data_IF_492770710889
#
_entry.id   IF_492770710889
#
_cell.length_a   1.000
_cell.length_b   1.000
_cell.length_c   1.000
_cell.angle_alpha   90.00
_cell.angle_beta   90.00
_cell.angle_gamma   90.00
#
_symmetry.space_group_name_H-M   'P 1'
#
loop_
_entity.id
_entity.type
_entity.pdbx_description
1 polymer ?
#
# COMPACT_ATOMS: atom_id res chain seq x y z
N UNK A 1 -22.64 -28.64 -22.64
CA UNK A 1 -23.08 -28.71 -21.73
C UNK A 1 -22.15 -27.74 -20.74
N UNK A 2 -22.95 -26.62 -20.71
CA UNK A 2 -22.14 -25.49 -20.39
C UNK A 2 -22.03 -25.07 -18.71
N UNK A 3 -21.16 -25.16 -18.16
CA UNK A 3 -20.94 -25.37 -16.41
C UNK A 3 -21.41 -23.85 -16.26
N UNK A 4 -22.16 -23.16 -16.49
CA UNK A 4 -22.52 -22.14 -16.09
C UNK A 4 -22.37 -21.94 -14.13
N UNK A 5 -21.31 -22.46 -13.61
CA UNK A 5 -21.40 -22.67 -12.08
C UNK A 5 -20.77 -20.84 -11.84
N UNK A 6 -21.63 -19.93 -11.25
CA UNK A 6 -21.08 -18.68 -10.79
C UNK A 6 -20.94 -17.64 -11.64
N UNK A 7 -22.07 -17.15 -12.15
CA UNK A 7 -22.24 -15.49 -12.91
C UNK A 7 -22.82 -14.84 -11.67
N UNK A 8 -22.42 -15.07 -10.28
CA UNK A 8 -23.23 -13.61 -9.32
C UNK A 8 -22.11 -13.21 -7.88
N UNK A 9 -21.32 -13.72 -8.04
CA UNK A 9 -20.31 -12.85 -7.47
C UNK A 9 -19.48 -11.34 -7.73
N UNK A 10 -19.60 -10.55 -6.70
CA UNK A 10 -19.05 -9.44 -7.14
C UNK A 10 -17.59 -9.12 -6.67
N UNK A 11 -16.57 -9.47 -7.32
CA UNK A 11 -15.04 -9.93 -6.53
C UNK A 11 -14.84 -9.01 -5.28
N UNK A 12 -15.30 -8.02 -5.57
CA UNK A 12 -14.94 -6.71 -4.85
C UNK A 12 -15.85 -6.75 -3.30
N UNK A 13 -17.04 -7.55 -3.29
CA UNK A 13 -17.35 -7.48 -2.36
C UNK A 13 -17.05 -8.86 -1.70
N UNK A 14 -16.82 -9.82 -2.34
CA UNK A 14 -16.20 -11.03 -1.49
C UNK A 14 -14.97 -10.93 -0.80
N UNK A 15 -13.68 -9.88 -1.51
CA UNK A 15 -12.75 -9.56 -1.02
C UNK A 15 -12.49 -8.56 0.22
N UNK A 16 -14.55 -8.26 -0.01
CA UNK A 16 -13.94 -6.76 1.47
C UNK A 16 -14.66 -7.64 2.19
N UNK A 17 -15.26 -8.75 2.22
CA UNK A 17 -15.75 -10.23 3.51
C UNK A 17 -14.87 -10.67 3.58
N UNK A 18 -13.75 -11.12 3.40
CA UNK A 18 -12.07 -11.69 3.30
C UNK A 18 -11.60 -10.87 4.36
N UNK A 19 -11.31 -9.79 3.96
CA UNK A 19 -10.41 -8.95 4.41
C UNK A 19 -11.18 -8.36 6.02
N UNK A 20 -12.64 -8.71 6.26
CA UNK A 20 -13.33 -8.30 7.25
C UNK A 20 -13.11 -9.64 8.46
N UNK A 21 -12.98 -10.68 7.96
CA UNK A 21 -13.19 -11.93 8.45
C UNK A 21 -11.68 -12.01 9.10
N UNK A 22 -10.75 -11.53 7.99
CA UNK A 22 -9.50 -11.88 8.57
C UNK A 22 -8.94 -10.66 9.37
N UNK A 23 -9.87 -9.56 9.74
CA UNK A 23 -9.49 -8.46 10.20
C UNK A 23 -9.77 -9.11 11.92
N UNK A 24 -11.22 -9.45 11.92
CA UNK A 24 -11.73 -9.85 13.03
C UNK A 24 -11.60 -11.03 13.99
N UNK A 25 -10.88 -12.31 12.38
CA UNK A 25 -10.01 -13.18 13.54
C UNK A 25 -8.82 -13.23 13.93
N UNK A 26 -7.95 -12.17 13.07
CA UNK A 26 -6.60 -11.52 13.86
C UNK A 26 -6.95 -10.65 15.21
N UNK A 27 -7.70 -9.76 14.81
CA UNK A 27 -8.32 -9.10 16.39
C UNK A 27 -9.15 -10.04 17.62
N UNK A 28 -9.51 -11.06 17.15
CA UNK A 28 -10.20 -11.79 18.25
C UNK A 28 -9.53 -13.22 18.67
N UNK A 29 -8.36 -13.65 17.65
CA UNK A 29 -7.83 -15.25 18.04
C UNK A 29 -6.50 -14.42 18.10
N UNK A 30 -6.00 -14.23 16.62
CA UNK A 30 -4.26 -14.33 16.69
C UNK A 30 -3.82 -13.02 17.53
N UNK A 31 -3.93 -12.02 17.97
CA UNK A 31 -3.30 -10.92 19.39
C UNK A 31 -4.80 -11.14 20.19
N UNK A 32 -5.41 -12.22 20.60
CA UNK A 32 -5.93 -12.18 21.50
C UNK A 32 -5.19 -12.27 22.88
N UNK A 33 -4.02 -12.52 23.19
CA UNK A 33 -2.98 -12.03 24.13
C UNK A 33 -2.44 -10.69 24.31
N UNK A 34 -2.56 -9.75 23.71
CA UNK A 34 -1.92 -8.22 23.07
C UNK A 34 -2.67 -7.09 23.61
N UNK A 35 -2.70 -6.45 24.64
CA UNK A 35 -3.41 -5.30 25.37
C UNK A 35 -3.85 -4.79 23.99
N UNK A 36 -5.58 -4.85 24.68
CA UNK A 36 -6.56 -4.06 23.98
C UNK A 36 -6.30 -3.04 23.04
N UNK A 37 -5.91 -2.36 23.73
CA UNK A 37 -5.11 -0.85 22.67
C UNK A 37 -4.12 -0.97 21.44
N UNK A 38 -3.05 -1.89 21.59
CA UNK A 38 -2.91 -2.71 20.37
C UNK A 38 -3.02 -3.63 19.30
N UNK A 39 -4.19 -4.18 19.76
CA UNK A 39 -4.82 -5.29 18.44
C UNK A 39 -5.62 -4.47 17.70
N UNK A 40 -6.35 -3.55 17.06
CA UNK A 40 -6.51 -2.90 16.45
C UNK A 40 -5.40 -2.77 14.92
N UNK A 41 -4.27 -1.93 15.64
CA UNK A 41 -3.46 -1.90 14.43
C UNK A 41 -3.01 -3.01 14.46
N UNK A 42 -2.47 -4.16 15.43
CA UNK A 42 -1.97 -5.31 14.95
C UNK A 42 -3.04 -6.30 14.44
N UNK A 43 -4.34 -5.91 13.90
CA UNK A 43 -5.47 -6.35 12.55
C UNK A 43 -5.14 -5.97 11.60
N UNK A 44 -5.26 -4.44 11.70
CA UNK A 44 -4.76 -3.78 10.99
C UNK A 44 -3.16 -4.18 9.97
N UNK A 45 -2.14 -4.44 10.55
CA UNK A 45 -1.03 -5.06 9.94
C UNK A 45 -1.07 -6.60 9.24
N UNK A 46 -2.21 -7.21 9.69
CA UNK A 46 -2.31 -8.49 9.64
C UNK A 46 -3.35 -8.55 8.22
N UNK A 47 -4.01 -7.75 7.56
CA UNK A 47 -4.98 -7.07 6.81
C UNK A 47 -3.90 -6.87 5.49
N UNK A 48 -2.84 -5.84 5.98
CA UNK A 48 -1.64 -5.51 5.20
C UNK A 48 -1.23 -6.31 4.56
N UNK A 49 -0.38 -7.43 5.58
CA UNK A 49 0.26 -8.17 5.38
C UNK A 49 -0.25 -9.16 4.15
N UNK A 50 -1.53 -9.91 4.33
CA UNK A 50 -2.39 -9.96 3.57
C UNK A 50 -2.97 -9.87 2.20
N UNK A 51 -2.72 -8.35 1.99
CA UNK A 51 -2.85 -7.47 0.94
C UNK A 51 -1.46 -7.55 0.52
N UNK A 52 -0.47 -6.65 0.79
CA UNK A 52 0.71 -6.40 0.43
C UNK A 52 1.68 -7.04 -0.75
N UNK A 53 2.03 -8.37 0.00
CA UNK A 53 2.72 -9.16 -0.13
C UNK A 53 1.82 -9.92 -1.67
N UNK A 54 0.22 -10.36 -1.80
CA UNK A 54 0.17 -10.95 -2.67
C UNK A 54 0.03 -9.97 -4.01
N UNK A 55 -0.60 -8.18 -3.24
CA UNK A 55 -0.67 -7.75 -4.43
C UNK A 55 0.57 -6.80 -5.40
N UNK A 56 1.87 -7.35 -4.59
CA UNK A 56 2.90 -7.34 -5.91
C UNK A 56 3.12 -8.31 -6.63
N UNK A 57 2.88 -9.67 -5.92
CA UNK A 57 3.01 -10.53 -7.09
C UNK A 57 1.94 -10.77 -8.22
N UNK A 58 0.13 -10.69 -7.85
CA UNK A 58 -0.67 -10.33 -8.75
C UNK A 58 -0.54 -9.48 -9.35
N UNK A 59 -0.49 -7.85 -9.20
CA UNK A 59 -0.28 -6.69 -10.78
C UNK A 59 0.95 -7.19 -11.00
N UNK A 60 2.06 -7.77 -10.86
CA UNK A 60 3.68 -7.70 -11.39
C UNK A 60 2.69 -9.00 -12.49
N UNK A 61 2.10 -10.12 -12.17
CA UNK A 61 1.76 -11.00 -12.93
C UNK A 61 0.58 -10.52 -14.10
N UNK A 62 -0.20 -9.79 -13.79
CA UNK A 62 -1.48 -9.10 -14.40
C UNK A 62 -0.44 -7.66 -15.47
N UNK A 63 0.63 -7.13 -15.29
CA UNK A 63 1.23 -6.59 -16.11
C UNK A 63 1.93 -7.73 -17.29
N UNK A 64 2.92 -8.10 -16.51
CA UNK A 64 3.67 -9.15 -17.46
C UNK A 64 3.12 -10.26 -18.25
N UNK A 65 1.10 -10.43 -18.09
CA UNK A 65 0.40 -11.57 -18.50
C UNK A 65 -0.25 -10.61 -19.90
N UNK A 66 -0.02 -9.02 -20.05
CA UNK A 66 -0.88 -8.35 -21.16
C UNK A 66 0.57 -7.69 -22.20
N UNK A 67 0.31 -8.51 -23.41
CA UNK A 67 1.24 -7.82 -24.24
C UNK A 67 1.10 -6.50 -24.47
N UNK A 68 0.06 -5.99 -24.52
CA UNK A 68 -0.34 -4.08 -24.60
C UNK A 68 -0.09 -2.93 -23.13
N UNK A 69 0.97 -3.51 -23.09
CA UNK A 69 1.56 -2.98 -21.65
C UNK A 69 1.33 -1.38 -22.21
N UNK A 70 0.66 -0.07 -21.42
CA UNK A 70 0.77 1.41 -22.21
C UNK A 70 0.16 1.73 -21.08
N UNK A 71 0.19 3.15 -21.25
CA UNK A 71 -0.28 3.96 -20.01
C UNK A 71 -1.58 4.26 -20.07
N UNK A 72 -2.20 4.06 -21.23
CA UNK A 72 -3.67 4.60 -21.66
C UNK A 72 -4.59 2.96 -22.60
N UNK A 73 -3.56 1.93 -22.15
CA UNK A 73 -4.27 0.62 -23.08
C UNK A 73 -5.71 0.56 -21.95
N UNK A 74 -7.00 -0.75 -22.29
CA UNK A 74 -7.94 -1.12 -21.32
C UNK A 74 -7.36 -1.71 -20.51
N UNK A 75 -7.88 -1.69 -19.29
CA UNK A 75 -7.49 -2.61 -18.24
C UNK A 75 -8.34 -4.27 -18.53
N UNK A 76 -7.63 -4.84 -18.23
CA UNK A 76 -7.53 -6.47 -18.63
C UNK A 76 -8.40 -6.64 -17.19
N UNK A 77 -9.10 -8.10 -17.79
CA UNK A 77 -9.90 -8.58 -16.77
C UNK A 77 -8.92 -9.05 -15.67
N UNK A 78 -8.04 -9.41 -15.72
CA UNK A 78 -6.80 -9.64 -14.60
C UNK A 78 -6.61 -8.58 -13.67
N UNK A 79 -6.15 -7.47 -14.43
CA UNK A 79 -5.48 -6.33 -13.81
C UNK A 79 -7.04 -5.22 -13.21
N UNK A 80 -8.26 -5.85 -13.45
CA UNK A 80 -9.30 -5.26 -13.02
C UNK A 80 -9.22 -6.02 -11.46
N UNK A 81 -9.56 -7.49 -11.26
CA UNK A 81 -9.39 -8.26 -10.49
C UNK A 81 -8.31 -7.86 -9.59
N UNK A 82 -7.02 -7.35 -9.93
CA UNK A 82 -6.09 -7.18 -8.50
C UNK A 82 -6.54 -5.54 -7.98
N UNK A 83 -7.09 -4.75 -9.23
CA UNK A 83 -7.60 -2.98 -8.72
C UNK A 83 -8.89 -3.82 -7.53
N UNK A 84 -9.89 -4.87 -7.41
CA UNK A 84 -11.35 -5.05 -6.91
C UNK A 84 -10.34 -5.71 -5.53
N UNK A 85 -9.41 -6.28 -5.37
CA UNK A 85 -8.64 -7.07 -4.61
C UNK A 85 -8.30 -5.95 -3.91
N UNK A 86 -7.31 -4.44 -4.60
CA UNK A 86 -6.61 -3.59 -3.84
C UNK A 86 -7.60 -2.56 -2.78
N UNK A 87 -8.90 -2.79 -3.95
CA UNK A 87 -9.37 -1.66 -3.48
C UNK A 87 -10.38 -2.06 -2.22
N UNK A 88 -10.66 -3.10 -2.27
CA UNK A 88 -11.41 -4.37 -1.10
C UNK A 88 -10.20 -3.50 0.29
N UNK A 89 -9.13 -3.91 0.20
CA UNK A 89 -8.09 -4.26 0.82
C UNK A 89 -8.01 -2.51 1.92
N UNK A 90 -7.77 -1.46 0.92
CA UNK A 90 -7.93 0.11 1.24
C UNK A 90 -9.51 0.55 2.03
N UNK A 91 -10.71 -0.21 1.55
CA UNK A 91 -11.79 -0.39 2.02
C UNK A 91 -11.88 -0.45 3.69
N UNK A 92 -11.61 -1.75 3.65
CA UNK A 92 -11.76 -2.16 5.14
C UNK A 92 -10.49 -1.63 5.92
N UNK A 93 -9.35 -1.15 5.45
CA UNK A 93 -8.67 -0.84 6.75
C UNK A 93 -8.80 0.87 6.75
N UNK A 94 -9.56 1.66 5.60
CA UNK A 94 -10.13 2.48 5.97
C UNK A 94 -11.09 2.87 7.23
N UNK A 95 -12.04 2.00 6.99
CA UNK A 95 -12.93 1.35 8.05
C UNK A 95 -11.99 1.54 9.28
N UNK A 96 -11.24 0.52 9.38
CA UNK A 96 -10.36 0.35 11.14
C UNK A 96 -10.08 2.06 11.24
N UNK A 97 -9.38 2.75 9.94
CA UNK A 97 -8.75 4.24 11.46
C UNK A 97 -10.06 5.15 11.05
N UNK A 98 -11.29 5.08 10.70
CA UNK A 98 -11.99 5.45 10.88
C UNK A 98 -12.89 5.72 12.48
N UNK A 99 -13.05 4.17 12.78
CA UNK A 99 -12.95 3.66 14.00
C UNK A 99 -12.85 3.39 15.30
N UNK A 100 -10.72 3.61 14.61
CA UNK A 100 -9.93 3.18 16.03
C UNK A 100 -8.87 4.41 15.88
N UNK A 101 -8.79 4.70 15.00
CA UNK A 101 -7.58 5.75 14.36
C UNK A 101 -8.26 7.12 14.07
N UNK A 102 -8.95 7.88 14.55
CA UNK A 102 -10.23 9.23 14.10
C UNK A 102 -8.79 9.69 13.46
N UNK A 103 -8.44 10.81 14.38
CA UNK A 103 -6.90 11.08 14.67
C UNK A 103 -6.03 11.00 13.86
N UNK A 104 -5.49 10.13 12.96
CA UNK A 104 -4.87 9.75 11.98
C UNK A 104 -4.97 10.30 10.62
N UNK A 105 -5.28 11.46 10.89
CA UNK A 105 -5.80 12.31 9.13
C UNK A 105 -4.62 12.07 7.94
N UNK A 106 -3.51 11.67 8.02
CA UNK A 106 -2.79 11.36 7.53
C UNK A 106 -2.94 10.19 6.73
N UNK A 107 -3.17 9.00 7.62
CA UNK A 107 -3.26 7.23 6.83
C UNK A 107 -5.04 7.42 6.38
N UNK A 108 -5.85 7.88 7.17
CA UNK A 108 -7.18 7.97 6.35
C UNK A 108 -7.00 8.98 5.35
N UNK A 109 -6.34 9.94 5.26
CA UNK A 109 -6.49 10.94 3.92
C UNK A 109 -5.66 9.87 2.79
N UNK A 110 -4.54 8.97 3.00
CA UNK A 110 -3.39 8.35 2.12
C UNK A 110 -4.47 7.44 1.50
N UNK A 111 -5.41 6.63 2.26
CA UNK A 111 -6.39 5.40 2.34
C UNK A 111 -7.64 6.12 0.90
N UNK A 112 -7.86 7.08 1.36
CA UNK A 112 -9.04 7.80 0.37
C UNK A 112 -8.49 8.68 -0.99
N UNK A 113 -7.22 9.02 -1.33
CA UNK A 113 -6.22 9.21 -1.72
C UNK A 113 -6.08 7.75 -2.67
N UNK A 114 -5.63 6.76 -2.53
CA UNK A 114 -5.32 5.67 -2.91
C UNK A 114 -6.58 4.87 -3.44
N UNK A 115 -7.81 5.20 -3.20
CA UNK A 115 -8.94 4.50 -3.32
C UNK A 115 -9.28 4.96 -4.65
N UNK A 116 -9.72 6.76 -4.32
CA UNK A 116 -9.70 7.62 -5.65
C UNK A 116 -9.14 6.75 -6.75
N UNK A 117 -7.47 6.82 -6.92
CA UNK A 117 -6.78 6.51 -8.19
C UNK A 117 -7.09 5.06 -8.41
N UNK A 118 -7.52 4.14 -7.52
CA UNK A 118 -8.26 2.62 -8.04
C UNK A 118 -9.33 2.63 -8.36
N UNK A 119 -10.35 3.46 -7.46
CA UNK A 119 -11.77 3.24 -7.91
C UNK A 119 -11.85 4.39 -9.44
N UNK A 120 -11.28 4.91 -9.97
CA UNK A 120 -11.32 6.18 -11.25
C UNK A 120 -11.02 5.41 -12.01
N UNK A 121 -9.59 4.53 -11.75
CA UNK A 121 -9.16 3.31 -12.65
C UNK A 121 -9.87 2.34 -13.14
N UNK A 122 -10.63 1.82 -12.57
CA UNK A 122 -11.63 0.08 -12.36
C UNK A 122 -12.41 0.84 -12.85
N UNK A 123 -13.34 1.83 -12.20
CA UNK A 123 -14.61 2.02 -12.63
C UNK A 123 -15.50 3.27 -12.90
N UNK A 124 -14.52 4.25 -13.53
CA UNK A 124 -14.65 5.14 -14.51
C UNK A 124 -14.10 5.28 -15.74
N UNK A 125 -13.03 4.92 -15.95
CA UNK A 125 -12.51 5.17 -17.30
C UNK A 125 -11.88 3.80 -17.78
N UNK A 126 -11.61 2.51 -16.97
CA UNK A 126 -11.74 1.02 -17.03
C UNK A 126 -10.31 1.59 -17.99
N UNK A 127 -9.28 2.26 -18.25
CA UNK A 127 -7.69 2.42 -19.23
C UNK A 127 -6.40 3.03 -17.51
N UNK A 128 -5.88 2.44 -18.20
CA UNK A 128 -4.50 3.01 -17.54
C UNK A 128 -4.08 2.05 -16.23
N UNK A 129 -4.36 0.94 -15.69
CA UNK A 129 -4.40 0.13 -15.24
C UNK A 129 -3.27 -0.21 -14.85
N UNK A 130 -2.27 -0.44 -15.88
CA UNK A 130 -0.56 -0.57 -15.91
C UNK A 130 0.21 0.78 -15.13
N UNK A 131 -0.41 1.94 -15.03
CA UNK A 131 0.64 2.60 -14.50
C UNK A 131 0.15 2.53 -12.80
N UNK A 132 -0.87 2.18 -12.40
CA UNK A 132 -1.46 2.28 -11.24
C UNK A 132 -0.93 0.88 -10.55
N UNK A 133 -0.96 -0.22 -11.44
CA UNK A 133 -0.40 -1.27 -11.22
C UNK A 133 1.26 -1.29 -10.61
N UNK A 134 1.82 -0.24 -11.78
CA UNK A 134 3.01 -0.60 -11.14
C UNK A 134 3.10 0.58 -10.01
N UNK A 135 2.48 1.43 -9.72
CA UNK A 135 2.65 2.11 -8.61
C UNK A 135 2.39 1.53 -7.49
N UNK A 136 1.38 0.44 -7.82
CA UNK A 136 1.26 -0.39 -6.40
C UNK A 136 2.58 -0.94 -6.03
N UNK A 137 3.07 -1.67 -6.91
CA UNK A 137 3.85 -2.87 -6.88
C UNK A 137 5.02 -1.93 -5.93
N UNK A 138 5.40 -0.99 -6.54
CA UNK A 138 6.36 0.23 -5.89
C UNK A 138 6.12 0.53 -4.58
N UNK A 139 4.59 0.71 -4.05
CA UNK A 139 3.91 0.64 -2.68
C UNK A 139 4.26 -0.21 -1.91
N UNK A 140 3.92 -1.75 -2.58
CA UNK A 140 3.73 -2.30 -1.27
C UNK A 140 5.06 -3.40 -1.20
N UNK A 141 6.01 -3.69 -2.17
CA UNK A 141 7.20 -4.36 -2.34
C UNK A 141 7.85 -3.85 -0.89
N UNK A 142 7.51 -2.90 -0.14
CA UNK A 142 8.05 -3.02 1.19
C UNK A 142 7.23 -3.00 2.45
N UNK A 143 5.94 -3.54 1.77
CA UNK A 143 4.61 -3.35 3.00
C UNK A 143 5.43 -4.69 4.29
N UNK A 144 5.36 -5.72 3.37
CA UNK A 144 6.11 -6.81 4.23
C UNK A 144 7.11 -6.30 5.30
N UNK A 145 8.04 -6.00 4.89
CA UNK A 145 8.94 -4.81 5.94
C UNK A 145 8.69 -3.73 7.06
N UNK A 146 7.70 -3.18 6.27
CA UNK A 146 6.73 -2.26 6.75
C UNK A 146 5.83 -2.67 7.97
N UNK A 147 5.26 -3.77 7.67
CA UNK A 147 4.42 -4.14 8.87
C UNK A 147 4.96 -5.21 9.89
N UNK A 148 6.22 -5.89 9.47
CA UNK A 148 6.79 -6.74 10.26
C UNK A 148 7.40 -5.67 11.19
N UNK A 149 7.92 -4.45 10.91
CA UNK A 149 8.20 -3.35 11.96
C UNK A 149 7.57 -2.82 12.77
N UNK A 150 6.23 -1.90 12.00
CA UNK A 150 5.31 -1.63 12.88
C UNK A 150 4.95 -2.65 14.14
N UNK A 151 4.70 -3.89 13.34
CA UNK A 151 4.12 -5.05 14.86
C UNK A 151 5.71 -5.12 15.92
N UNK A 152 6.87 -5.19 15.54
CA UNK A 152 7.89 -5.10 16.17
C UNK A 152 8.35 -4.03 17.32
N UNK A 153 7.98 -2.83 16.58
CA UNK A 153 7.91 -1.42 17.29
C UNK A 153 6.92 -1.31 18.26
N UNK A 154 5.38 -1.74 18.23
CA UNK A 154 4.26 -2.15 19.07
C UNK A 154 4.67 -2.52 20.33
N UNK A 155 6.02 -3.94 20.10
CA UNK A 155 6.14 -4.81 21.44
C UNK A 155 7.43 -4.32 21.33
N UNK A 156 8.17 -3.23 21.29
CA UNK A 156 9.65 -3.05 21.50
C UNK A 156 10.04 -3.14 22.93
N UNK A 157 8.96 -2.68 23.86
CA UNK A 157 8.93 -2.11 25.17
C UNK A 157 9.19 -3.43 26.11
N UNK A 158 8.59 -4.60 25.33
CA UNK A 158 7.63 -5.98 26.70
C UNK A 158 8.35 -6.71 26.49
N UNK A 159 8.77 -7.20 24.51
CA UNK A 159 9.61 -7.65 24.11
C UNK A 159 10.53 -8.45 23.92
N UNK A 160 11.97 -8.98 24.47
CA UNK A 160 12.95 -8.30 23.54
C UNK A 160 13.25 -9.01 22.15
N UNK A 161 12.79 -10.17 22.16
CA UNK A 161 12.91 -10.28 20.20
C UNK A 161 12.06 -9.59 19.45
N UNK A 162 11.21 -8.83 20.29
CA UNK A 162 10.75 -7.98 18.90
C UNK A 162 11.46 -6.28 18.86
N UNK A 163 11.90 -6.11 20.31
CA UNK A 163 13.14 -5.08 20.17
C UNK A 163 14.19 -5.44 18.78
N UNK A 164 15.09 -6.23 19.33
CA UNK A 164 15.75 -6.98 18.28
C UNK A 164 15.67 -7.14 17.01
N UNK A 165 14.19 -7.50 16.66
CA UNK A 165 13.78 -7.30 15.24
C UNK A 165 13.40 -6.02 14.67
N UNK A 166 12.90 -5.19 15.26
CA UNK A 166 12.76 -3.40 15.34
C UNK A 166 14.14 -3.48 14.72
N UNK A 167 14.95 -3.24 15.55
CA UNK A 167 16.52 -2.82 15.30
C UNK A 167 17.18 -3.16 13.99
N UNK A 168 17.25 -4.79 14.03
CA UNK A 168 17.63 -5.43 12.92
C UNK A 168 17.44 -4.90 11.66
N UNK A 169 16.09 -4.84 12.06
CA UNK A 169 14.72 -4.38 10.86
C UNK A 169 14.79 -3.20 9.71
N UNK A 170 15.23 -2.30 11.04
CA UNK A 170 15.09 -0.50 10.97
C UNK A 170 16.06 -0.20 9.29
N UNK A 171 17.37 -0.12 9.52
CA UNK A 171 18.09 -0.14 8.58
C UNK A 171 17.89 -0.25 6.88
N UNK A 172 17.81 -1.74 7.19
CA UNK A 172 17.18 -2.40 5.58
C UNK A 172 15.96 -2.29 4.80
N UNK A 173 15.34 -1.88 6.22
CA UNK A 173 13.66 -1.33 5.54
C UNK A 173 13.76 0.06 5.12
N UNK A 174 14.13 0.90 6.07
CA UNK A 174 15.42 2.46 5.64
C UNK A 174 15.78 2.68 4.36
N UNK A 175 16.30 1.76 4.15
CA UNK A 175 17.59 2.09 2.49
C UNK A 175 16.29 1.13 1.31
N UNK A 176 15.84 0.20 1.75
CA UNK A 176 14.32 -0.23 0.28
C UNK A 176 13.95 0.67 0.39
N UNK A 177 12.99 1.32 1.20
CA UNK A 177 11.74 2.22 1.34
C UNK A 177 12.51 3.79 0.91
N UNK A 178 13.86 4.03 1.11
CA UNK A 178 14.39 5.12 0.08
C UNK A 178 14.45 4.94 -1.35
N UNK A 179 15.08 3.34 -1.90
CA UNK A 179 15.24 3.41 -2.93
C UNK A 179 13.60 3.16 -3.70
N UNK A 180 12.65 2.45 -3.09
CA UNK A 180 11.75 2.55 -4.08
C UNK A 180 10.96 3.81 -4.18
N UNK A 181 10.20 4.23 -2.83
CA UNK A 181 9.63 5.75 -3.31
C UNK A 181 10.57 6.97 -3.24
N UNK A 182 11.69 6.96 -2.71
CA UNK A 182 12.54 7.99 -3.19
C UNK A 182 13.30 7.75 -4.21
N UNK A 183 13.02 7.40 -5.52
CA UNK A 183 13.83 7.26 -6.26
C UNK A 183 13.25 6.71 -7.27
N UNK A 184 12.47 5.07 -7.36
CA UNK A 184 12.07 4.33 -8.24
C UNK A 184 10.23 4.99 -8.99
N UNK A 185 9.26 5.62 -7.51
CA UNK A 185 8.45 6.28 -7.35
C UNK A 185 8.88 7.81 -8.31
N UNK A 186 9.45 8.45 -8.03
CA UNK A 186 9.42 9.64 -8.73
C UNK A 186 10.07 9.71 -10.27
N UNK A 187 10.73 8.70 -10.49
CA UNK A 187 11.22 8.53 -11.47
C UNK A 187 9.71 7.78 -12.67
N UNK A 188 9.44 6.86 -12.29
CA UNK A 188 7.82 6.33 -12.64
C UNK A 188 6.94 7.54 -12.98
N UNK A 189 6.96 8.20 -12.31
CA UNK A 189 5.95 9.70 -11.91
C UNK A 189 6.12 10.19 -12.83
N UNK A 190 7.56 11.02 -13.33
CA UNK A 190 7.94 11.62 -14.83
C UNK A 190 7.54 11.16 -16.26
N UNK A 191 7.51 9.72 -15.62
CA UNK A 191 7.50 8.87 -16.81
C UNK A 191 5.96 8.67 -17.16
N UNK A 192 5.33 8.77 -16.46
CA UNK A 192 3.65 8.93 -16.66
C UNK A 192 3.30 9.96 -16.72
N UNK A 193 3.89 11.09 -16.23
CA UNK A 193 3.89 12.65 -16.77
C UNK A 193 3.47 13.04 -18.18
N UNK A 194 5.22 12.37 -18.74
CA UNK A 194 5.53 13.10 -19.91
C UNK A 194 4.93 12.06 -21.13
N UNK A 195 4.02 11.09 -20.58
CA UNK A 195 2.93 9.94 -21.46
C UNK A 195 1.66 11.10 -21.84
N UNK A 196 1.65 11.24 -20.71
CA UNK A 196 -0.27 11.97 -20.87
C UNK A 196 0.19 13.40 -21.47
N UNK A 197 1.58 14.46 -21.15
CA UNK A 197 1.71 15.36 -22.22
C UNK A 197 1.39 15.26 -23.37
N UNK A 198 1.78 14.06 -24.01
CA UNK A 198 2.08 13.81 -25.70
C UNK A 198 0.31 14.08 -26.10
N UNK A 199 -0.69 13.53 -25.14
CA UNK A 199 -1.93 13.32 -25.32
C UNK A 199 -2.45 11.94 -25.95
N UNK A 200 -1.59 11.13 -26.09
CA UNK A 200 -1.48 10.00 -26.38
C UNK A 200 -3.35 9.28 -25.79
N UNK A 201 -3.60 9.32 -24.26
CA UNK A 201 -4.23 9.06 -24.03
C UNK A 201 -5.66 9.94 -23.75
N UNK A 202 -6.05 10.94 -24.41
CA UNK A 202 -6.85 12.27 -24.28
C UNK A 202 -8.41 11.51 -25.16
N UNK A 203 -8.22 10.92 -25.68
CA UNK A 203 -9.09 10.46 -26.26
C UNK A 203 -10.20 8.81 -25.09
N UNK A 204 -9.34 8.36 -24.31
CA UNK A 204 -9.51 7.07 -23.31
C UNK A 204 -9.70 7.68 -21.69
N UNK A 205 -8.70 8.57 -21.58
CA UNK A 205 -8.83 8.95 -20.65
C UNK A 205 -8.71 10.52 -19.88
N UNK A 206 -9.97 10.85 -19.86
CA UNK A 206 -10.11 12.59 -19.45
C UNK A 206 -8.81 13.14 -18.36
N UNK A 207 -8.93 14.84 -19.08
CA UNK A 207 -7.10 15.01 -18.69
C UNK A 207 -7.63 15.38 -17.10
N UNK A 208 -8.76 15.60 -16.43
CA UNK A 208 -8.87 15.50 -15.19
C UNK A 208 -8.37 14.92 -14.41
N UNK A 209 -9.13 13.49 -14.72
CA UNK A 209 -8.71 12.20 -14.33
C UNK A 209 -6.92 12.15 -14.31
N UNK A 210 -6.56 12.06 -15.07
CA UNK A 210 -4.63 11.82 -15.23
C UNK A 210 -4.26 12.89 -14.56
N UNK A 211 -4.37 14.05 -14.43
CA UNK A 211 -4.03 15.33 -14.14
C UNK A 211 -4.31 14.66 -12.32
N UNK A 212 -5.22 14.62 -11.67
CA UNK A 212 -5.74 14.05 -10.32
C UNK A 212 -5.09 13.08 -9.94
N UNK A 213 -4.41 11.71 -10.89
CA UNK A 213 -3.79 10.88 -10.57
C UNK A 213 -2.74 11.63 -10.36
N UNK A 214 -1.82 12.38 -10.89
CA UNK A 214 -0.34 12.77 -10.66
C UNK A 214 -0.23 13.90 -9.60
N UNK A 215 -1.03 14.55 -9.47
CA UNK A 215 -1.34 15.43 -7.96
C UNK A 215 -1.13 14.29 -6.60
N UNK A 216 -2.16 13.57 -7.11
CA UNK A 216 -2.41 12.64 -5.86
C UNK A 216 -0.91 11.80 -5.17
N UNK A 217 -0.93 11.33 -6.73
CA UNK A 217 0.99 10.17 -6.44
C UNK A 217 1.75 11.35 -6.39
N UNK A 218 1.98 12.60 -6.52
CA UNK A 218 3.18 13.46 -6.33
C UNK A 218 3.12 14.08 -4.59
N UNK A 219 1.87 13.94 -4.36
CA UNK A 219 1.65 14.22 -3.33
C UNK A 219 1.98 12.99 -2.05
N UNK A 220 1.42 11.79 -2.17
CA UNK A 220 2.04 10.33 -1.83
C UNK A 220 3.12 10.48 -1.72
N UNK A 221 3.94 10.38 -2.66
CA UNK A 221 5.64 10.24 -2.57
C UNK A 221 6.35 11.30 -2.01
N UNK A 222 6.24 12.75 -1.93
CA UNK A 222 6.54 13.71 -1.53
C UNK A 222 6.11 13.40 0.41
N UNK A 223 4.95 13.10 0.80
CA UNK A 223 5.03 12.83 2.32
C UNK A 223 5.64 11.57 2.43
N UNK A 224 5.55 10.18 1.83
CA UNK A 224 6.38 9.14 2.16
C UNK A 224 8.10 9.63 1.92
N UNK A 225 8.42 10.35 1.50
CA UNK A 225 9.81 10.61 1.48
C UNK A 225 10.17 11.41 2.83
N UNK A 226 9.62 12.26 3.52
CA UNK A 226 9.31 13.67 3.72
C UNK A 226 9.00 12.00 5.56
N UNK A 227 8.48 11.14 5.39
CA UNK A 227 8.40 10.66 6.42
C UNK A 227 9.49 9.09 6.64
N UNK A 228 10.27 8.78 5.17
CA UNK A 228 11.42 8.17 5.45
C UNK A 228 12.51 8.78 6.40
N UNK A 229 12.83 10.21 5.63
CA UNK A 229 13.79 11.01 6.09
C UNK A 229 13.69 11.46 7.79
N UNK A 230 12.44 12.15 8.17
CA UNK A 230 12.07 11.47 9.45
C UNK A 230 13.01 10.51 10.49
N UNK A 231 12.76 9.24 9.83
CA UNK A 231 13.27 8.03 10.45
C UNK A 231 14.76 7.87 10.64
N UNK A 232 15.25 8.58 9.48
CA UNK A 232 16.60 8.49 9.38
C UNK A 232 17.14 9.14 9.97
N UNK A 233 16.47 10.41 10.65
CA UNK A 233 17.03 11.29 11.43
C UNK A 233 17.01 10.88 13.13
N UNK A 234 15.96 10.24 13.28
CA UNK A 234 15.65 9.36 14.46
C UNK A 234 16.74 8.74 15.08
N UNK A 235 16.96 7.25 13.35
CA UNK A 235 17.66 6.60 13.99
C UNK A 235 19.39 7.07 14.21
N UNK A 236 19.68 7.80 13.10
CA UNK A 236 20.94 8.39 13.59
C UNK A 236 21.52 9.19 15.01
N UNK A 237 20.65 9.90 15.33
CA UNK A 237 20.60 10.27 16.98
C UNK A 237 20.27 9.79 17.68
N UNK A 238 19.53 8.29 17.69
CA UNK A 238 19.90 7.81 18.32
C UNK A 238 21.06 6.69 18.74
N UNK A 239 21.52 6.60 17.47
CA UNK A 239 22.93 5.71 17.23
C UNK A 239 23.99 6.77 18.13
N UNK A 240 23.98 7.97 17.67
CA UNK A 240 24.99 9.26 18.13
C UNK A 240 24.88 8.90 19.57
N UNK A 241 23.68 9.10 20.13
CA UNK A 241 23.41 9.26 21.54
C UNK A 241 24.28 8.08 22.63
N UNK A 242 23.70 7.20 22.24
CA UNK A 242 24.48 5.55 22.71
C UNK A 242 25.88 5.27 22.27
N UNK A 243 26.72 5.85 21.29
CA UNK A 243 28.25 6.15 20.99
C UNK A 243 28.83 6.98 21.96
N UNK A 244 27.93 7.71 22.53
CA UNK A 244 28.62 8.90 23.48
C UNK A 244 28.47 8.51 25.09
N UNK A 245 26.81 7.69 25.41
CA UNK A 245 27.13 7.09 26.78
C UNK A 245 27.77 5.93 26.69
N UNK A 246 28.97 5.18 25.57
CA UNK A 246 29.60 4.46 25.49
C UNK A 246 30.74 4.94 26.20
N UNK A 247 31.20 5.85 25.64
CA UNK A 247 32.70 6.68 25.93
C UNK A 247 32.55 7.50 26.78
N UNK A 248 31.23 7.87 27.31
CA UNK A 248 31.23 8.16 29.46
C UNK A 248 31.71 7.07 30.30
#
# INVERSE_FOLDING_TARGET
MDVQFLSSSNPLVLFFAGYLILYLVAYSILFRSWASKLRPEASSCAISLAHGTPAVFLAARAILSDPARDFHTANTPFQNLVLDYSIAYFLMDLVHYLIFYPTDVLFIGHHLATLFVFVTCRYVVYHGAFAILVLLILAEVTSFCQNVWTLASARRSDLEIAAKVYDLLSPPFYALYSVVRGFFGPYFVYRMFTFYLTGAADNVIPKWVWISWLLVVVAAISVSILWILNLWIVFFREKKKNAEKKVS
#
